data_IF_240413350810
#
_entry.id   IF_240413350810
#
_cell.length_a   1.000
_cell.length_b   1.000
_cell.length_c   1.000
_cell.angle_alpha   90.00
_cell.angle_beta   90.00
_cell.angle_gamma   90.00
#
_symmetry.space_group_name_H-M   'P 1'
#
loop_
_entity.id
_entity.type
_entity.pdbx_description
1 polymer ?
#
# COMPACT_ATOMS: atom_id res chain seq x y z
N UNK A 1 -23.30 -8.90 8.85
CA UNK A 1 -21.26 -9.28 9.22
C UNK A 1 -20.68 -7.94 8.94
N UNK A 2 -19.87 -7.97 9.61
CA UNK A 2 -19.03 -6.99 9.78
C UNK A 2 -17.88 -7.10 8.52
N UNK A 3 -17.10 -6.35 7.96
CA UNK A 3 -16.11 -6.30 7.38
C UNK A 3 -14.51 -6.42 8.32
N UNK A 4 -13.60 -7.81 7.40
CA UNK A 4 -12.04 -7.60 8.27
C UNK A 4 -12.02 -6.39 7.84
N UNK A 5 -10.99 -5.85 8.98
CA UNK A 5 -10.39 -4.69 8.64
C UNK A 5 -8.25 -4.96 9.39
N UNK A 6 -7.64 -4.85 8.60
CA UNK A 6 -6.40 -5.06 9.06
C UNK A 6 -5.92 -3.59 9.94
N UNK A 7 -5.81 -3.50 11.33
CA UNK A 7 -5.93 -2.75 12.12
C UNK A 7 -4.78 -2.34 12.85
N UNK A 8 -4.29 -1.08 13.35
CA UNK A 8 -3.29 -0.90 14.28
C UNK A 8 -3.29 -1.63 15.99
N UNK A 9 -2.04 -1.37 16.62
CA UNK A 9 -1.84 -1.59 17.73
C UNK A 9 -3.22 -1.58 18.97
N UNK A 10 -3.54 -0.32 18.26
CA UNK A 10 -4.88 0.10 19.77
C UNK A 10 -6.43 -0.35 18.35
N UNK A 11 -5.98 -1.49 18.10
CA UNK A 11 -7.51 -1.69 16.96
C UNK A 11 -8.40 -0.80 16.24
N UNK A 12 -7.65 -0.30 16.09
CA UNK A 12 -8.35 0.86 14.42
C UNK A 12 -8.03 0.57 13.43
N UNK A 13 -8.47 0.91 12.43
CA UNK A 13 -8.40 0.44 11.20
C UNK A 13 -7.01 1.48 10.26
N UNK A 14 -6.23 0.66 9.48
CA UNK A 14 -5.37 1.26 9.35
C UNK A 14 -5.38 2.41 8.43
N UNK A 15 -4.70 3.33 8.23
CA UNK A 15 -5.08 4.78 7.71
C UNK A 15 -5.18 4.51 5.99
N UNK A 16 -5.89 5.56 5.44
CA UNK A 16 -5.53 5.25 3.99
C UNK A 16 -4.72 5.76 3.49
N UNK A 17 -3.72 5.38 2.58
CA UNK A 17 -2.31 5.29 2.15
C UNK A 17 -1.41 4.27 2.57
N UNK A 18 -1.60 3.30 3.58
CA UNK A 18 -0.89 2.80 4.69
C UNK A 18 -0.31 1.85 3.94
N UNK A 19 1.10 1.47 3.47
CA UNK A 19 1.11 0.02 2.90
C UNK A 19 1.69 -0.87 4.26
N UNK A 20 1.17 -2.28 3.72
CA UNK A 20 1.44 -3.47 4.53
C UNK A 20 2.71 -4.46 3.56
N UNK A 21 3.11 -5.28 4.59
CA UNK A 21 3.73 -6.48 4.04
C UNK A 21 3.16 -7.80 4.56
N UNK A 22 3.31 -8.62 3.64
CA UNK A 22 3.09 -10.41 4.58
C UNK A 22 3.88 -11.00 4.11
N UNK A 23 4.43 -11.28 4.89
CA UNK A 23 5.34 -11.45 5.39
C UNK A 23 6.10 -13.46 4.56
N UNK A 24 4.89 -14.01 5.06
CA UNK A 24 4.57 -15.53 4.21
C UNK A 24 4.18 -15.29 3.09
N UNK A 25 3.82 -14.11 2.38
CA UNK A 25 4.04 -14.10 1.06
C UNK A 25 4.78 -13.54 0.52
N UNK A 26 5.68 -14.25 -0.90
CA UNK A 26 6.99 -13.99 -1.25
C UNK A 26 7.11 -12.43 -1.79
N UNK A 27 7.43 -11.47 -0.76
CA UNK A 27 7.76 -9.75 -1.49
C UNK A 27 6.41 -9.37 -2.04
N UNK A 28 5.43 -9.54 -0.59
CA UNK A 28 3.95 -9.36 -1.33
C UNK A 28 3.74 -8.09 -0.26
N UNK A 29 3.41 -6.90 -0.79
CA UNK A 29 3.24 -5.47 -0.25
C UNK A 29 1.90 -4.70 -1.08
N UNK A 30 1.10 -4.20 -0.11
CA UNK A 30 0.06 -3.91 -0.93
C UNK A 30 -0.56 -2.10 -0.08
N UNK A 31 -1.18 -1.61 -0.48
CA UNK A 31 -1.84 0.07 0.12
C UNK A 31 -3.16 -0.03 0.51
N UNK A 32 -3.34 0.50 1.90
CA UNK A 32 -4.77 0.09 1.81
C UNK A 32 -5.55 1.52 1.80
N UNK A 33 -6.50 1.20 1.22
CA UNK A 33 -7.53 2.09 0.84
C UNK A 33 -9.11 1.78 1.90
N UNK A 34 -10.06 2.74 1.51
CA UNK A 34 -11.47 2.48 2.14
C UNK A 34 -12.48 2.92 0.89
N UNK A 35 -13.13 1.67 0.63
CA UNK A 35 -14.16 1.96 -0.61
C UNK A 35 -15.40 2.88 -0.29
N UNK A 36 -16.47 3.41 -0.88
CA UNK A 36 -17.40 4.32 -0.52
C UNK A 36 -18.22 3.62 0.76
N UNK A 37 -18.18 2.19 0.33
CA UNK A 37 -19.21 1.51 1.24
C UNK A 37 -18.34 1.93 2.68
N UNK A 38 -17.39 2.19 3.10
CA UNK A 38 -16.39 1.89 4.26
C UNK A 38 -15.97 0.62 4.57
N UNK A 39 -15.92 -0.20 3.45
CA UNK A 39 -15.10 -1.72 3.13
C UNK A 39 -13.78 -1.12 3.55
N UNK A 40 -12.94 -1.63 4.39
CA UNK A 40 -11.32 -1.73 3.67
C UNK A 40 -10.91 -2.47 2.39
N UNK A 41 -10.42 -2.45 1.61
CA UNK A 41 -9.34 -2.56 0.53
C UNK A 41 -7.81 -2.39 0.02
N UNK A 42 -7.74 -3.43 -0.66
CA UNK A 42 -6.35 -3.52 -0.57
C UNK A 42 -5.79 -2.89 -2.66
N UNK A 43 -4.83 -1.77 -2.47
CA UNK A 43 -3.98 -1.80 -3.75
C UNK A 43 -2.82 -2.26 -4.07
N UNK A 44 -3.01 -3.15 -5.21
CA UNK A 44 -2.07 -4.62 -5.08
C UNK A 44 -1.96 -4.52 -6.38
N UNK A 45 -0.46 -5.10 -6.76
CA UNK A 45 -0.02 -5.58 -8.08
C UNK A 45 0.84 -6.85 -7.40
N UNK A 46 -0.20 -8.07 -7.96
CA UNK A 46 0.50 -9.38 -7.24
C UNK A 46 1.15 -10.64 -7.69
N UNK A 47 2.22 -11.06 -8.24
CA UNK A 47 2.88 -12.49 -8.53
C UNK A 47 1.42 -12.62 -9.29
N UNK A 48 0.82 -13.30 -8.30
CA UNK A 48 -0.15 -14.50 -8.88
C UNK A 48 -1.41 -13.67 -9.98
N UNK A 49 -1.79 -12.32 -9.89
CA UNK A 49 -2.89 -11.97 -10.57
C UNK A 49 -2.19 -11.10 -11.36
N UNK A 50 -0.62 -11.19 -11.51
CA UNK A 50 -0.29 -10.72 -12.87
C UNK A 50 -0.23 -9.13 -13.39
N UNK A 51 -1.05 -8.56 -12.15
CA UNK A 51 -1.81 -6.96 -12.76
C UNK A 51 -1.89 -6.34 -11.31
N UNK A 52 -1.62 -5.06 -11.29
CA UNK A 52 -2.57 -4.07 -10.14
C UNK A 52 -3.90 -4.22 -10.32
N UNK A 53 -4.29 -4.33 -9.07
CA UNK A 53 -5.55 -4.61 -8.70
C UNK A 53 -6.50 -3.84 -7.44
N UNK A 54 -7.83 -3.69 -7.08
CA UNK A 54 -8.11 -3.40 -6.17
C UNK A 54 -8.96 -4.79 -5.66
N UNK A 55 -8.51 -5.04 -4.64
CA UNK A 55 -9.07 -6.40 -3.69
C UNK A 55 -9.85 -5.96 -2.26
N UNK A 56 -10.34 -6.85 -1.92
CA UNK A 56 -11.18 -6.83 -0.44
C UNK A 56 -9.96 -7.14 0.13
N UNK A 57 -10.06 -6.63 1.60
CA UNK A 57 -9.36 -7.14 2.77
C UNK A 57 -9.33 -8.21 3.18
N UNK A 58 -10.84 -9.02 3.12
CA UNK A 58 -11.46 -10.24 3.07
C UNK A 58 -10.42 -11.53 2.91
N UNK A 59 -10.15 -11.22 1.14
CA UNK A 59 -8.67 -12.06 0.98
C UNK A 59 -8.05 -12.42 1.84
N UNK A 60 -7.75 -11.38 2.48
CA UNK A 60 -6.40 -11.70 3.53
C UNK A 60 -6.62 -12.04 4.89
N UNK A 61 -7.58 -12.35 5.04
CA UNK A 61 -7.88 -13.05 6.48
C UNK A 61 -7.38 -13.43 7.23
N UNK A 62 -6.68 -13.75 7.95
CA UNK A 62 -5.73 -14.40 9.17
C UNK A 62 -4.18 -14.49 7.87
N UNK A 63 -4.27 -13.62 7.45
CA UNK A 63 -2.77 -13.52 6.62
C UNK A 63 -1.96 -12.69 7.18
N UNK A 64 -0.68 -13.30 8.54
CA UNK A 64 0.00 -12.34 9.01
C UNK A 64 0.63 -10.84 8.48
N UNK A 65 0.64 -10.17 9.06
CA UNK A 65 0.99 -8.69 8.22
C UNK A 65 1.81 -7.68 8.86
N UNK A 66 2.65 -6.91 8.45
CA UNK A 66 3.38 -5.73 9.16
C UNK A 66 3.55 -4.65 8.28
N UNK A 67 2.99 -3.24 8.89
CA UNK A 67 3.20 -2.17 8.85
C UNK A 67 4.46 -1.73 7.98
N UNK A 68 5.00 -1.27 6.50
CA UNK A 68 5.69 -1.06 6.06
C UNK A 68 6.07 0.32 5.65
N UNK A 69 5.11 0.58 5.49
CA UNK A 69 4.96 2.38 5.41
C UNK A 69 3.90 2.88 5.90
N UNK A 70 4.10 4.23 6.04
CA UNK A 70 2.81 5.39 6.61
C UNK A 70 2.68 6.28 6.13
N UNK A 71 1.20 7.24 5.01
CA UNK A 71 1.64 8.52 4.64
C UNK A 71 2.55 9.46 6.09
N UNK A 72 2.49 10.83 5.12
CA UNK A 72 2.96 11.80 6.05
C UNK A 72 2.16 12.45 7.00
N UNK A 73 0.60 12.04 5.67
CA UNK A 73 -0.53 13.29 5.99
C UNK A 73 -1.77 12.56 5.72
N UNK A 74 -2.67 12.86 6.07
CA UNK A 74 -3.96 12.63 5.73
C UNK A 74 -4.27 12.87 4.24
N UNK A 75 -3.34 14.22 3.70
CA UNK A 75 -3.38 14.62 2.43
C UNK A 75 -2.40 13.46 1.37
N UNK A 76 -1.16 13.38 2.07
CA UNK A 76 -0.13 12.22 1.42
C UNK A 76 -0.91 10.62 1.20
N UNK A 77 -1.58 10.65 2.18
CA UNK A 77 -2.51 9.00 1.99
C UNK A 77 -3.26 9.21 1.03
N UNK A 78 -3.82 10.17 0.72
CA UNK A 78 -4.84 10.41 -0.58
C UNK A 78 -3.69 10.78 -1.83
N UNK A 79 -3.36 10.92 -2.29
CA UNK A 79 -2.33 11.19 -2.98
C UNK A 79 -2.12 9.80 -3.30
N UNK A 80 -1.35 9.34 -1.70
CA UNK A 80 -0.54 7.94 -2.62
C UNK A 80 -2.11 6.76 -3.30
N UNK A 81 -3.22 6.94 -2.48
CA UNK A 81 -4.16 6.11 -3.68
C UNK A 81 -4.59 6.83 -4.52
N UNK A 82 -4.49 7.98 -4.64
CA UNK A 82 -4.79 8.39 -6.16
C UNK A 82 -3.41 8.12 -7.17
N UNK A 83 -2.73 8.01 -6.83
CA UNK A 83 -1.45 7.95 -7.55
C UNK A 83 -1.67 5.67 -7.60
N UNK A 84 -1.85 4.87 -7.14
CA UNK A 84 -2.14 3.57 -6.77
C UNK A 84 -3.25 3.30 -7.75
N UNK A 85 -4.49 3.97 -7.78
CA UNK A 85 -5.35 3.99 -9.04
C UNK A 85 -4.94 4.60 -10.32
N UNK A 86 -4.50 5.20 -10.70
CA UNK A 86 -3.75 5.41 -11.76
C UNK A 86 -2.74 4.13 -12.70
N UNK A 87 -1.96 4.00 -11.51
CA UNK A 87 -1.13 2.63 -12.24
C UNK A 87 -2.51 1.04 -12.54
N UNK A 88 -3.02 1.18 -11.48
CA UNK A 88 -4.79 -0.21 -12.00
C UNK A 88 -5.18 0.31 -12.88
N UNK A 89 -5.41 1.45 -13.18
CA UNK A 89 -5.93 1.86 -14.36
C UNK A 89 -5.04 1.98 -15.84
N UNK A 90 -3.54 2.07 -15.79
CA UNK A 90 -2.56 1.49 -16.19
C UNK A 90 -2.39 0.18 -16.83
N UNK A 91 -2.55 -0.72 -16.02
CA UNK A 91 -2.46 -2.03 -16.07
C UNK A 91 -1.64 -2.72 -16.60
N UNK A 92 -0.13 -2.15 -16.12
CA UNK A 92 0.81 -2.77 -15.98
C UNK A 92 1.31 -3.82 -15.62
N UNK A 93 1.64 -4.74 -16.19
CA UNK A 93 2.17 -6.10 -15.92
C UNK A 93 2.47 -6.10 -14.90
N UNK A 94 2.97 -7.27 -13.83
CA UNK A 94 3.96 -7.20 -13.02
C UNK A 94 4.96 -8.34 -13.49
N UNK A 95 6.05 -7.84 -13.23
CA UNK A 95 7.53 -8.38 -13.93
C UNK A 95 8.36 -8.01 -12.39
N UNK A 96 9.74 -9.26 -12.96
CA UNK A 96 11.20 -8.94 -12.07
C UNK A 96 11.15 -7.50 -11.52
N UNK A 97 11.32 -6.88 -13.06
CA UNK A 97 11.39 -5.42 -12.98
C UNK A 97 10.53 -3.91 -12.30
N UNK A 98 9.03 -5.03 -12.25
CA UNK A 98 8.26 -3.72 -12.08
C UNK A 98 6.89 -4.64 -11.43
N UNK A 99 7.23 -4.99 -9.58
CA UNK A 99 6.71 -6.05 -8.53
C UNK A 99 5.76 -4.69 -8.14
N UNK A 100 5.09 -5.71 -6.97
CA UNK A 100 4.45 -4.77 -6.11
C UNK A 100 5.16 -4.01 -5.18
N UNK A 101 6.66 -3.88 -4.64
CA UNK A 101 7.14 -3.14 -4.02
C UNK A 101 7.44 -1.79 -5.21
N UNK A 102 7.69 -2.24 -6.15
CA UNK A 102 8.07 -0.89 -7.37
C UNK A 102 6.50 -0.05 -7.23
N UNK A 103 5.31 -0.83 -7.42
CA UNK A 103 4.10 -0.15 -7.37
C UNK A 103 4.05 0.56 -6.29
N UNK A 104 3.92 0.37 -5.04
CA UNK A 104 3.76 0.64 -3.92
C UNK A 104 5.16 1.85 -3.57
N UNK A 105 6.00 1.89 -3.88
CA UNK A 105 7.00 2.75 -4.04
C UNK A 105 6.65 4.11 -5.31
N UNK A 106 6.17 3.64 -6.20
CA UNK A 106 5.60 5.06 -6.84
C UNK A 106 4.66 5.44 -6.50
N UNK A 107 3.82 4.71 -5.76
CA UNK A 107 2.59 5.53 -5.28
C UNK A 107 2.69 6.28 -4.23
N UNK A 108 3.68 6.29 -3.25
CA UNK A 108 4.28 6.89 -2.53
C UNK A 108 5.16 8.61 -2.68
N UNK A 109 5.82 8.11 -4.34
CA UNK A 109 6.52 9.03 -4.55
C UNK A 109 6.14 10.15 -5.56
N UNK A 110 4.99 9.45 -6.51
CA UNK A 110 4.00 10.20 -7.72
C UNK A 110 5.22 9.83 -8.70
N UNK A 111 6.03 9.44 -8.86
CA UNK A 111 7.05 9.04 -10.24
C UNK A 111 6.64 8.09 -10.72
N UNK A 112 7.53 7.36 -11.81
CA UNK A 112 7.96 6.57 -12.69
C UNK A 112 8.80 6.28 -12.95
N UNK A 113 9.48 5.35 -13.41
CA UNK A 113 10.80 4.63 -13.83
C UNK A 113 11.68 4.56 -13.35
N UNK A 114 13.09 4.75 -13.82
CA UNK A 114 14.42 4.71 -12.96
C UNK A 114 14.42 5.83 -12.43
N UNK A 115 14.21 7.20 -12.67
CA UNK A 115 14.24 8.25 -11.67
C UNK A 115 13.75 8.04 -10.15
N UNK A 116 12.85 6.81 -10.68
CA UNK A 116 11.43 6.91 -9.20
C UNK A 116 12.44 5.62 -8.56
N UNK A 117 13.41 5.32 -9.12
CA UNK A 117 14.06 3.93 -7.93
C UNK A 117 15.04 4.85 -7.29
N UNK A 118 15.75 6.04 -8.08
CA UNK A 118 17.21 6.87 -7.47
C UNK A 118 16.56 7.48 -6.20
N UNK A 119 15.19 8.29 -6.43
CA UNK A 119 14.58 9.04 -5.74
C UNK A 119 13.92 8.37 -4.60
N UNK A 120 13.48 7.16 -4.71
CA UNK A 120 12.83 5.88 -3.82
C UNK A 120 13.72 5.74 -2.44
N UNK A 121 14.61 5.98 -2.75
CA UNK A 121 16.09 5.40 -1.26
C UNK A 121 15.36 6.89 -0.14
N UNK A 122 15.65 7.84 -0.89
CA UNK A 122 15.62 9.34 0.13
C UNK A 122 14.41 9.28 0.89
N UNK A 123 13.26 9.33 -0.42
CA UNK A 123 11.81 9.05 0.08
C UNK A 123 11.63 7.83 1.27
N UNK A 124 11.97 6.79 0.97
CA UNK A 124 11.52 5.90 1.56
C UNK A 124 12.04 5.98 2.99
N UNK A 125 13.51 6.50 3.23
CA UNK A 125 14.10 6.62 4.54
C UNK A 125 12.73 7.58 5.29
N UNK A 126 12.34 8.68 4.39
CA UNK A 126 12.06 9.50 5.56
C UNK A 126 10.34 9.40 5.93
N UNK A 127 9.62 8.96 5.02
CA UNK A 127 7.94 8.33 4.83
C UNK A 127 8.22 7.61 5.80
N UNK A 128 9.01 6.65 6.33
CA UNK A 128 9.26 5.22 6.75
C UNK A 128 9.37 5.72 8.57
N UNK A 129 10.05 6.99 8.96
CA UNK A 129 10.04 7.62 10.07
C UNK A 129 8.99 7.96 10.27
N UNK A 130 8.52 9.36 9.66
CA UNK A 130 7.16 10.19 10.03
C UNK A 130 6.13 8.97 9.80
N UNK A 131 6.02 8.31 9.32
CA UNK A 131 5.16 7.00 9.25
C UNK A 131 4.82 6.26 10.24
N UNK A 132 5.80 5.88 10.43
CA UNK A 132 5.45 5.11 11.79
C UNK A 132 5.06 5.84 13.10
N UNK A 133 5.32 7.23 13.05
CA UNK A 133 4.74 8.03 14.62
C UNK A 133 3.27 8.44 14.17
N UNK A 134 3.03 8.59 12.94
CA UNK A 134 1.56 8.82 12.51
C UNK A 134 0.63 7.38 12.94
N UNK A 135 0.63 6.33 12.51
CA UNK A 135 0.90 5.34 12.91
C UNK A 135 0.31 4.85 13.85
N UNK A 136 1.21 5.41 15.26
CA UNK A 136 1.20 5.27 16.66
C UNK A 136 0.28 5.98 17.10
N UNK A 137 -0.07 7.63 16.73
CA UNK A 137 -0.69 8.40 17.34
C UNK A 137 -2.33 8.30 17.06
N UNK A 138 -2.35 7.32 16.19
CA UNK A 138 -4.36 6.83 15.57
C UNK A 138 -4.78 5.88 16.47
#
# INVERSE_FOLDING_TARGET
MGYFYFCDANNCPLAQGTAIKFPSLVQHEAIIDRAWNGQQVLLEKSKQHKKPRVTNSEEYRNVPFVISRVPSSPAHGLRIVQHAYAEIQAGAPWTAFDNCQDFVSRAYTGRNGSETRNFVFGALAVVGLVGMAAASSR
#
